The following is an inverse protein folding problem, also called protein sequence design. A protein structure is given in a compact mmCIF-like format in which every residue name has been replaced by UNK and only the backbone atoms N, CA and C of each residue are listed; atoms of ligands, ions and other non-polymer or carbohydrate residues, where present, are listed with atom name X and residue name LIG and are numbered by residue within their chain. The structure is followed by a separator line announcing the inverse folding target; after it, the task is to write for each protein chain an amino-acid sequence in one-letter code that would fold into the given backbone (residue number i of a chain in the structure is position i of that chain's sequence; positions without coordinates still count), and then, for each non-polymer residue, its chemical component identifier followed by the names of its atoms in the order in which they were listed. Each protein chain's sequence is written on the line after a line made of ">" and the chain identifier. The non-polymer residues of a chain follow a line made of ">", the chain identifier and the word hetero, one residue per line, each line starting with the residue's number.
data_IF_625053345844
#
_entry.id   IF_625053345844
#
_cell.length_a   1.000
_cell.length_b   1.000
_cell.length_c   1.000
_cell.angle_alpha   90.00
_cell.angle_beta   90.00
_cell.angle_gamma   90.00
#
_symmetry.space_group_name_H-M   'P 1'
#
loop_
_entity.id
_entity.type
_entity.pdbx_description
1 polymer ?
#
# COMPACT_ATOMS: atom_id res chain seq x y z
N UNK A 1 -0.20 6.25 -7.60
CA UNK A 1 -1.90 7.06 -7.08
C UNK A 1 -1.72 7.11 -5.67
N UNK A 2 -1.54 7.71 -4.60
CA UNK A 2 -1.45 8.01 -3.38
C UNK A 2 -2.77 8.52 -2.48
N UNK A 3 -3.79 8.43 -3.40
CA UNK A 3 -5.17 8.49 -3.01
C UNK A 3 -5.38 7.88 -1.68
N UNK A 4 -5.59 6.67 -1.23
CA UNK A 4 -5.20 5.65 -0.59
C UNK A 4 -4.43 6.54 0.79
N UNK A 5 -3.12 6.74 0.73
CA UNK A 5 -2.37 6.99 2.27
C UNK A 5 -2.62 8.76 1.81
N UNK A 6 -2.95 9.30 1.27
CA UNK A 6 -4.00 11.06 1.51
C UNK A 6 -4.72 10.86 2.37
N UNK A 7 -6.18 10.11 2.04
CA UNK A 7 -6.91 9.73 2.80
C UNK A 7 -6.64 9.12 4.47
N UNK A 8 -6.02 8.25 4.34
CA UNK A 8 -5.40 7.89 5.78
C UNK A 8 -5.08 8.68 6.35
N UNK A 9 -4.12 9.62 6.15
CA UNK A 9 -3.16 10.24 6.30
C UNK A 9 -3.93 11.24 7.14
N UNK A 10 -5.08 12.17 6.43
CA UNK A 10 -5.90 12.88 6.56
C UNK A 10 -7.18 12.46 7.77
N UNK A 11 -7.40 11.06 7.66
CA UNK A 11 -7.92 10.78 8.97
C UNK A 11 -7.12 10.30 10.29
N UNK A 12 -6.31 9.67 10.19
CA UNK A 12 -5.19 9.47 11.23
C UNK A 12 -4.72 11.18 11.65
N UNK A 13 -4.69 12.25 10.94
CA UNK A 13 -4.55 13.41 11.59
C UNK A 13 -5.37 14.25 12.54
N UNK A 14 -6.79 13.81 11.96
CA UNK A 14 -7.87 14.03 12.34
C UNK A 14 -8.33 13.33 13.82
N UNK A 15 -8.05 12.13 13.84
CA UNK A 15 -8.53 11.71 15.14
C UNK A 15 -7.52 12.36 16.34
N UNK A 16 -6.16 12.80 15.76
CA UNK A 16 -5.12 13.67 16.53
C UNK A 16 -5.47 15.25 16.79
N UNK A 17 -6.52 15.50 16.43
CA UNK A 17 -7.55 16.87 16.24
C UNK A 17 -6.11 17.80 15.52
N UNK A 18 -5.80 17.42 14.51
CA UNK A 18 -5.14 18.27 13.64
C UNK A 18 -5.68 18.13 12.32
N UNK A 19 -5.34 19.00 11.70
CA UNK A 19 -6.16 19.71 10.26
C UNK A 19 -5.29 20.85 9.61
N UNK A 20 -3.92 19.94 9.34
CA UNK A 20 -2.92 20.78 8.03
C UNK A 20 -3.58 21.02 6.87
N UNK A 21 -3.08 22.32 6.45
CA UNK A 21 -3.67 22.42 4.59
C UNK A 21 -2.74 21.36 3.67
N UNK A 22 -3.11 20.65 3.13
CA UNK A 22 -2.73 19.65 2.06
C UNK A 22 -2.41 20.58 1.21
N UNK A 23 -1.36 20.26 0.31
CA UNK A 23 -0.59 20.74 -0.37
C UNK A 23 -0.33 19.98 -1.37
N UNK A 24 -0.77 19.62 -2.91
CA UNK A 24 -0.23 18.55 -3.27
C UNK A 24 0.87 19.23 -3.98
N UNK A 25 1.98 18.41 -4.28
CA UNK A 25 3.31 18.43 -5.04
C UNK A 25 4.13 17.44 -5.58
N UNK A 26 5.38 17.59 -6.36
CA UNK A 26 5.85 15.95 -6.63
C UNK A 26 6.53 15.84 -5.43
N UNK A 27 6.80 14.26 -5.78
CA UNK A 27 7.48 13.51 -4.77
C UNK A 27 8.54 13.42 -4.54
N UNK A 28 9.27 14.94 -4.10
CA UNK A 28 10.48 15.41 -3.89
C UNK A 28 10.91 16.18 -2.11
N UNK A 29 10.84 14.91 -1.11
CA UNK A 29 11.48 15.41 -0.04
C UNK A 29 11.69 16.64 0.52
N UNK A 30 12.94 16.70 -0.33
CA UNK A 30 13.65 18.38 0.23
C UNK A 30 12.47 19.61 -0.06
N UNK A 31 12.18 19.27 -1.42
CA UNK A 31 11.11 20.71 -2.07
C UNK A 31 9.84 20.94 -1.40
N UNK A 32 9.19 19.59 -0.70
CA UNK A 32 8.15 19.66 -0.03
C UNK A 32 8.95 19.62 1.37
N UNK A 33 9.30 19.93 2.09
CA UNK A 33 9.83 20.39 3.33
C UNK A 33 10.07 21.75 3.37
N UNK A 34 11.06 22.24 2.33
CA UNK A 34 10.73 23.77 2.38
C UNK A 34 9.39 24.74 2.15
N UNK A 35 8.09 24.09 1.59
CA UNK A 35 7.08 24.65 1.91
C UNK A 35 6.03 24.37 2.35
N UNK A 36 6.39 22.87 3.38
CA UNK A 36 4.97 22.29 4.29
C UNK A 36 5.72 21.87 5.48
N UNK A 37 5.41 21.86 6.33
CA UNK A 37 6.08 21.39 7.87
C UNK A 37 6.18 19.91 8.02
N UNK A 38 5.46 19.39 6.83
CA UNK A 38 5.56 17.34 7.04
C UNK A 38 5.61 17.49 5.53
N UNK A 39 5.72 16.26 5.21
CA UNK A 39 5.45 15.83 3.93
C UNK A 39 4.96 13.93 3.55
N UNK A 40 4.02 13.41 2.73
CA UNK A 40 3.65 12.28 2.85
C UNK A 40 4.01 11.47 1.64
N UNK A 41 5.15 10.64 1.47
CA UNK A 41 5.92 9.73 0.86
C UNK A 41 5.18 8.32 0.63
N UNK A 42 5.10 7.98 -0.16
CA UNK A 42 4.52 6.06 -0.55
C UNK A 42 5.63 5.98 -1.56
N UNK A 43 5.36 3.98 -1.60
CA UNK A 43 6.72 3.49 -2.35
C UNK A 43 7.60 3.45 -2.13
N UNK A 44 8.61 2.97 -2.68
CA UNK A 44 9.93 3.12 -2.49
C UNK A 44 10.58 4.30 -2.20
N UNK A 45 10.61 5.44 -2.27
CA UNK A 45 10.86 6.76 -2.32
C UNK A 45 10.92 6.92 -1.18
N UNK A 46 9.54 6.17 -0.35
CA UNK A 46 9.21 6.63 1.27
C UNK A 46 10.57 5.60 2.09
N UNK A 47 10.78 4.60 1.26
CA UNK A 47 11.89 3.20 2.13
C UNK A 47 13.18 3.99 2.02
N UNK A 48 13.41 4.38 0.54
CA UNK A 48 14.76 5.19 0.80
C UNK A 48 14.95 6.26 1.54
N UNK A 49 13.87 7.36 1.92
CA UNK A 49 14.10 8.48 2.68
C UNK A 49 14.24 7.87 3.81
N UNK A 50 13.07 7.24 4.40
CA UNK A 50 13.38 6.57 5.60
C UNK A 50 14.56 5.91 6.09
N UNK A 51 15.14 5.62 5.62
CA UNK A 51 16.41 4.89 5.68
C UNK A 51 17.76 5.94 5.35
N UNK A 52 18.02 7.01 4.87
CA UNK A 52 18.70 8.13 4.98
C UNK A 52 17.93 8.94 5.85
N UNK A 53 17.33 9.45 6.56
CA UNK A 53 16.83 10.21 6.96
C UNK A 53 15.64 9.90 7.94
N UNK A 54 15.94 9.02 9.12
CA UNK A 54 15.21 8.45 10.22
C UNK A 54 14.73 9.03 10.79
N UNK A 55 15.67 9.94 11.50
CA UNK A 55 14.60 11.40 12.29
C UNK A 55 13.73 11.82 11.76
N UNK A 56 13.00 11.71 10.17
CA UNK A 56 12.20 12.91 9.93
C UNK A 56 10.91 11.90 9.15
N UNK A 57 11.29 10.79 10.06
CA UNK A 57 9.99 9.61 10.11
C UNK A 57 9.04 9.95 11.08
N UNK A 58 7.96 10.86 11.22
CA UNK A 58 7.37 11.21 12.03
C UNK A 58 5.86 9.97 12.25
N UNK A 59 5.86 9.39 11.50
CA UNK A 59 4.58 8.75 11.23
C UNK A 59 4.25 7.41 9.97
N UNK A 60 4.34 6.34 9.93
CA UNK A 60 4.11 5.28 10.00
C UNK A 60 2.69 4.83 9.92
N UNK A 61 2.00 5.10 8.44
CA UNK A 61 0.51 5.21 8.41
C UNK A 61 0.03 3.69 8.86
N UNK A 62 0.73 2.58 8.59
CA UNK A 62 0.59 1.51 8.28
C UNK A 62 0.13 1.07 10.08
N UNK A 63 1.60 1.01 10.38
CA UNK A 63 1.34 0.62 11.93
C UNK A 63 0.62 1.83 12.47
N UNK A 64 0.44 3.15 12.64
CA UNK A 64 -0.62 4.09 13.32
C UNK A 64 -2.15 3.63 13.00
N UNK A 65 -2.12 3.31 11.55
CA UNK A 65 -3.46 2.12 11.63
C UNK A 65 -3.65 0.73 12.34
N UNK A 66 -2.66 -0.05 12.55
CA UNK A 66 -3.03 -1.18 13.17
C UNK A 66 -2.88 -0.71 14.36
N UNK A 67 -2.13 0.51 15.19
CA UNK A 67 -1.97 0.86 17.04
C UNK A 67 -3.16 1.60 16.89
N UNK A 68 -4.13 1.96 16.11
CA UNK A 68 -5.48 2.37 16.62
C UNK A 68 -6.74 1.73 16.08
N UNK A 69 -6.84 0.50 15.40
CA UNK A 69 -8.08 -0.26 14.94
C UNK A 69 -7.76 -1.62 15.31
N UNK A 70 -6.25 -1.86 15.73
CA UNK A 70 -5.99 -3.63 15.95
C UNK A 70 -6.40 -4.26 14.62
N UNK A 71 -6.36 -3.65 13.46
CA UNK A 71 -6.62 -4.19 12.06
C UNK A 71 -5.11 -4.35 11.52
N UNK A 72 -4.86 -4.63 10.03
CA UNK A 72 -4.14 -4.74 8.83
C UNK A 72 -4.41 -3.40 8.03
N UNK A 73 -3.61 -2.78 7.85
CA UNK A 73 -4.18 -1.65 6.90
C UNK A 73 -3.61 -2.65 5.09
N UNK A 74 -5.08 -2.18 4.15
CA UNK A 74 -4.90 -2.77 2.55
C UNK A 74 -4.43 -1.74 1.87
N UNK A 75 -3.32 -1.27 1.17
CA UNK A 75 -3.45 -0.29 0.42
C UNK A 75 -3.70 -0.21 -0.89
N UNK A 76 -3.74 -1.21 -1.45
CA UNK A 76 -4.46 -1.90 -2.62
C UNK A 76 -4.88 -2.98 -2.78
N UNK A 77 -6.20 -3.11 -4.04
CA UNK A 77 -6.50 -4.21 -4.30
C UNK A 77 -6.73 -4.18 -6.07
N UNK A 78 -6.73 -5.56 -6.65
CA UNK A 78 -7.26 -5.52 -7.80
C UNK A 78 -8.59 -5.50 -7.76
N UNK A 79 -9.71 -4.39 -8.89
CA UNK A 79 -10.68 -5.02 -8.56
C UNK A 79 -11.22 -4.79 -10.23
N UNK A 80 -12.33 -4.97 -10.46
CA UNK A 80 -13.18 -5.00 -11.81
C UNK A 80 -14.36 -3.99 -11.99
N UNK A 81 -14.58 -3.88 -12.80
CA UNK A 81 -16.64 -3.63 -13.45
C UNK A 81 -16.92 -4.10 -13.01
N UNK A 82 -17.93 -3.91 -12.44
CA UNK A 82 -19.58 -4.91 -12.21
C UNK A 82 -20.29 -5.29 -13.35
N UNK A 83 -19.89 -4.45 -14.39
CA UNK A 83 -20.26 -4.93 -15.49
C UNK A 83 -19.59 -5.88 -16.65
N UNK A 84 -17.95 -6.22 -15.97
CA UNK A 84 -17.25 -6.80 -16.66
C UNK A 84 -17.92 -8.47 -16.81
N UNK A 85 -17.30 -9.30 -18.18
CA UNK A 85 -18.37 -10.83 -17.95
C UNK A 85 -17.27 -11.55 -16.62
N UNK A 86 -17.88 -12.48 -15.57
CA UNK A 86 -17.38 -12.80 -14.32
C UNK A 86 -16.41 -13.91 -14.71
N UNK A 87 -16.82 -14.68 -16.29
CA UNK A 87 -15.64 -15.62 -16.70
C UNK A 87 -14.59 -14.77 -17.11
N UNK A 88 -13.91 -14.07 -17.48
CA UNK A 88 -13.25 -13.12 -17.73
C UNK A 88 -12.24 -12.36 -16.18
N UNK A 89 -13.32 -11.80 -15.64
CA UNK A 89 -12.78 -12.04 -14.10
C UNK A 89 -12.00 -13.57 -13.47
N UNK A 90 -12.75 -14.14 -13.12
CA UNK A 90 -12.25 -15.24 -12.28
C UNK A 90 -11.14 -15.91 -13.27
N UNK A 91 -10.98 -15.78 -14.85
CA UNK A 91 -9.75 -16.14 -15.46
C UNK A 91 -8.55 -15.29 -15.27
N UNK A 92 -8.43 -13.67 -14.88
CA UNK A 92 -7.77 -12.97 -14.30
C UNK A 92 -7.68 -13.76 -12.80
N UNK A 93 -8.55 -13.52 -12.09
CA UNK A 93 -8.08 -13.53 -10.44
C UNK A 93 -7.35 -14.85 -10.88
N UNK A 94 -7.80 -16.27 -11.46
CA UNK A 94 -6.66 -17.75 -11.29
C UNK A 94 -5.67 -17.26 -11.50
N UNK A 95 -5.38 -16.71 -12.74
CA UNK A 95 -3.75 -16.32 -12.73
C UNK A 95 -2.80 -15.52 -12.11
N UNK A 96 -3.46 -14.75 -11.72
CA UNK A 96 -3.06 -14.04 -10.62
C UNK A 96 -2.53 -14.59 -9.58
N UNK A 97 -3.38 -15.41 -8.92
CA UNK A 97 -2.98 -16.64 -7.89
C UNK A 97 -2.05 -17.64 -8.07
N UNK A 98 -1.97 -18.03 -9.49
CA UNK A 98 -0.57 -18.86 -10.01
C UNK A 98 0.57 -18.60 -9.97
N UNK A 99 0.72 -17.23 -10.24
CA UNK A 99 1.28 -16.18 -10.30
C UNK A 99 1.99 -16.04 -9.00
N UNK A 100 1.42 -15.58 -8.04
CA UNK A 100 2.09 -15.36 -6.50
C UNK A 100 2.54 -16.84 -5.53
N UNK A 101 1.19 -18.05 -6.45
CA UNK A 101 1.75 -19.36 -5.89
C UNK A 101 3.02 -19.62 -5.88
N UNK A 102 3.47 -19.21 -7.67
CA UNK A 102 5.16 -19.71 -7.68
C UNK A 102 5.75 -18.90 -7.30
N UNK A 103 5.32 -17.08 -7.53
CA UNK A 103 6.32 -16.75 -7.01
C UNK A 103 6.84 -16.65 -5.40
N UNK A 104 6.23 -17.49 -4.03
CA UNK A 104 6.25 -17.74 -3.09
C UNK A 104 6.93 -19.28 -2.91
N UNK A 105 6.72 -19.94 -3.96
CA UNK A 105 6.84 -21.36 -3.68
C UNK A 105 8.36 -21.84 -4.47
N UNK A 106 8.80 -21.17 -5.42
CA UNK A 106 9.22 -22.07 -6.65
C UNK A 106 10.58 -20.74 -6.73
N UNK A 107 11.50 -21.40 -6.07
CA UNK A 107 13.01 -20.63 -5.83
C UNK A 107 13.35 -19.60 -6.88
N UNK A 108 12.72 -20.27 -8.16
CA UNK A 108 13.59 -20.00 -9.54
C UNK A 108 13.08 -18.92 -10.09
N UNK A 109 11.88 -19.06 -9.73
CA UNK A 109 10.46 -17.95 -10.05
C UNK A 109 10.69 -16.84 -9.05
N UNK A 110 11.23 -16.94 -7.94
CA UNK A 110 11.62 -15.70 -7.23
C UNK A 110 12.71 -14.79 -7.82
N UNK A 111 13.58 -15.79 -7.92
CA UNK A 111 14.92 -15.02 -8.66
C UNK A 111 14.70 -14.41 -9.40
N UNK A 112 13.71 -14.66 -10.28
CA UNK A 112 13.86 -13.94 -11.93
C UNK A 112 12.78 -13.18 -11.20
N UNK A 113 12.06 -13.02 -10.78
CA UNK A 113 11.34 -11.72 -10.58
C UNK A 113 12.29 -10.36 -9.72
N UNK A 114 13.09 -11.39 -8.81
CA UNK A 114 14.29 -9.78 -7.84
C UNK A 114 14.74 -9.62 -9.01
N UNK A 115 15.03 -10.11 -10.36
CA UNK A 115 16.23 -10.19 -11.23
C UNK A 115 16.20 -8.84 -12.18
N UNK A 116 14.53 -8.82 -12.53
CA UNK A 116 13.91 -8.51 -13.32
C UNK A 116 13.45 -6.89 -12.54
N UNK A 117 12.89 -6.85 -10.92
CA UNK A 117 12.96 -5.69 -10.62
C UNK A 117 14.12 -5.12 -10.28
N UNK A 118 15.01 -5.96 -10.04
CA UNK A 118 16.32 -5.06 -10.16
C UNK A 118 17.14 -4.42 -10.63
N UNK A 119 16.72 -4.83 -12.55
CA UNK A 119 17.00 -4.16 -13.67
C UNK A 119 16.23 -3.15 -14.32
N UNK A 120 15.28 -2.43 -13.41
CA UNK A 120 13.94 -2.00 -13.43
C UNK A 120 14.06 -0.88 -12.12
N UNK A 121 14.91 -0.82 -12.00
CA UNK A 121 15.11 -0.11 -10.37
C UNK A 121 15.88 0.40 -9.39
N UNK A 122 16.68 1.04 -8.67
CA UNK A 122 18.37 1.23 -8.41
C UNK A 122 18.05 0.42 -7.04
N UNK A 123 17.38 -0.41 -6.66
CA UNK A 123 17.31 -1.18 -5.46
C UNK A 123 18.43 -2.07 -5.62
N UNK A 124 18.93 -2.51 -5.26
CA UNK A 124 20.06 -4.02 -4.91
C UNK A 124 18.71 -5.05 -4.54
N UNK A 125 19.62 -6.08 -4.70
CA UNK A 125 18.49 -7.80 -5.21
C UNK A 125 18.46 -8.04 -3.43
N UNK A 126 19.41 -7.68 -2.33
CA UNK A 126 19.22 -7.58 -1.30
C UNK A 126 17.61 -6.80 -0.55
N UNK A 127 17.73 -5.99 -1.09
CA UNK A 127 16.78 -4.67 -0.27
C UNK A 127 15.34 -5.31 -0.94
N UNK A 128 15.41 -5.66 -2.28
CA UNK A 128 13.97 -6.28 -3.26
C UNK A 128 13.53 -7.51 -2.36
N UNK A 129 14.56 -8.32 -1.91
CA UNK A 129 14.20 -9.99 -1.47
C UNK A 129 13.72 -8.94 -0.21
N UNK A 130 14.33 -8.63 0.55
CA UNK A 130 13.08 -8.17 1.93
C UNK A 130 11.88 -7.33 1.92
N UNK A 131 12.08 -6.31 0.77
CA UNK A 131 10.87 -5.85 0.59
C UNK A 131 9.75 -6.44 0.18
N UNK A 132 9.86 -7.54 -1.01
CA UNK A 132 8.75 -8.39 -1.02
C UNK A 132 8.86 -9.68 -0.13
N UNK A 133 9.02 -9.21 1.14
CA UNK A 133 8.85 -10.34 2.05
C UNK A 133 8.26 -9.22 3.17
N UNK A 134 8.06 -8.09 3.43
CA UNK A 134 7.66 -7.48 4.48
C UNK A 134 5.93 -7.41 3.80
N UNK A 135 5.94 -7.23 2.14
CA UNK A 135 4.27 -6.63 1.71
C UNK A 135 3.78 -8.16 2.35
N UNK A 136 2.35 -8.09 2.72
CA UNK A 136 1.50 -8.88 2.30
C UNK A 136 0.77 -8.70 1.07
N UNK A 137 0.79 -9.64 0.41
CA UNK A 137 -0.21 -9.70 -1.21
C UNK A 137 -1.57 -10.62 -1.02
N UNK A 138 -1.78 -11.48 0.38
CA UNK A 138 -2.93 -12.43 0.36
C UNK A 138 -3.87 -11.44 0.74
N UNK A 139 -5.22 -11.44 0.26
CA UNK A 139 -6.52 -10.86 0.98
C UNK A 139 -7.08 -11.92 1.83
N UNK A 140 -7.06 -12.09 2.90
CA UNK A 140 -7.60 -13.32 4.12
C UNK A 140 -8.50 -12.21 4.76
N UNK A 141 -9.53 -13.20 5.64
CA UNK A 141 -10.27 -12.35 6.51
C UNK A 141 -10.12 -11.09 7.16
N UNK A 142 -8.79 -11.31 8.05
CA UNK A 142 -8.57 -10.08 8.94
C UNK A 142 -8.19 -8.63 7.79
N UNK A 143 -7.73 -9.40 6.41
CA UNK A 143 -7.21 -7.65 5.51
C UNK A 143 -9.07 -7.59 4.88
N UNK A 144 -9.38 -8.05 5.13
CA UNK A 144 -11.15 -8.31 4.38
C UNK A 144 -11.74 -6.97 5.51
N UNK A 145 -11.79 -7.65 7.11
CA UNK A 145 -11.84 -6.51 7.84
C UNK A 145 -11.38 -5.26 7.83
N UNK A 146 -9.90 -5.59 8.02
CA UNK A 146 -9.20 -4.05 7.65
C UNK A 146 -9.76 -3.22 6.60
N UNK A 147 -9.76 -3.84 5.66
CA UNK A 147 -10.05 -2.92 4.57
C UNK A 147 -11.16 -2.30 4.58
N UNK A 148 -12.51 -3.10 5.02
CA UNK A 148 -13.85 -2.49 4.91
C UNK A 148 -13.84 -1.17 6.43
N UNK A 149 -12.92 -1.39 7.15
CA UNK A 149 -12.74 -0.84 8.68
C UNK A 149 -12.63 0.85 8.07
N UNK A 150 -11.16 0.55 6.60
CA UNK A 150 -10.37 1.31 6.16
C UNK A 150 -11.60 2.36 5.08
N UNK A 151 -12.38 1.67 4.80
CA UNK A 151 -13.25 2.49 3.81
C UNK A 151 -14.70 2.58 4.02
N UNK A 152 -14.95 2.59 5.47
CA UNK A 152 -15.97 3.00 6.16
C UNK A 152 -15.59 4.37 6.65
N UNK A 153 -14.53 4.16 7.52
CA UNK A 153 -13.63 5.90 8.09
C UNK A 153 -13.14 6.42 7.36
N UNK A 154 -12.30 6.09 6.69
CA UNK A 154 -11.25 6.98 5.82
C UNK A 154 -12.36 7.20 4.26
N UNK A 155 -13.25 6.54 3.80
CA UNK A 155 -13.80 6.74 2.19
C UNK A 155 -15.26 7.30 2.64
N UNK A 156 -15.76 7.23 3.61
CA UNK A 156 -17.60 7.75 3.73
C UNK A 156 -18.33 6.18 2.59
N UNK A 157 -17.03 5.34 3.03
CA UNK A 157 -18.32 3.97 1.83
C UNK A 157 -19.33 3.62 3.05
N UNK A 158 -20.75 3.81 3.03
CA UNK A 158 -21.86 3.62 3.75
C UNK A 158 -22.02 1.80 3.30
N UNK A 159 -21.88 1.23 2.30
CA UNK A 159 -21.62 0.04 1.87
C UNK A 159 -20.40 -1.08 2.01
N UNK A 160 -21.17 -2.36 3.16
CA UNK A 160 -19.91 -3.22 2.74
C UNK A 160 -19.60 -3.71 1.56
N UNK A 161 -17.98 -4.20 1.99
CA UNK A 161 -17.52 -4.62 0.40
C UNK A 161 -17.74 -5.64 -0.16
N UNK A 162 -18.58 -5.76 -1.56
CA UNK A 162 -19.00 -7.11 -1.92
C UNK A 162 -17.82 -7.49 -2.98
N UNK A 163 -17.81 -9.03 -2.68
CA UNK A 163 -17.32 -9.45 -3.42
C UNK A 163 -17.65 -10.21 -4.78
N UNK A 164 -17.79 -10.97 -5.84
CA UNK A 164 -17.91 -11.26 -6.87
C UNK A 164 -18.21 -12.94 -6.53
N UNK A 165 -17.70 -13.67 -5.69
CA UNK A 165 -18.08 -14.78 -5.18
C UNK A 165 -17.11 -15.36 -3.87
#
# INVERSE_FOLDING_TARGET
>A
DSSSSVALLKFLLKERGLDPRPVEMGPDLDTMLERCDGALLIGDRALDRAKSNPELVQLDLGQAWLDMTGQPMVFGVFAARKDTPVEIVQAAHQALLERLDAFEKDPLTREKVLLHAHLHSDMSLERLNRYFGEVFNRLDTEHVDGLQEYLMRCCSLDEPVSFLW
#
